data_IF_719325011644
#
_entry.id   IF_719325011644
#
_cell.length_a   1.000
_cell.length_b   1.000
_cell.length_c   1.000
_cell.angle_alpha   90.00
_cell.angle_beta   90.00
_cell.angle_gamma   90.00
#
_symmetry.space_group_name_H-M   'P 1'
#
loop_
_entity.id
_entity.type
_entity.pdbx_description
1 polymer ?
#
# COMPACT_ATOMS: atom_id res chain seq x y z
N UNK A 1 -31.28 -0.27 -9.72
CA UNK A 1 -30.36 -1.63 -9.36
C UNK A 1 -29.16 -0.96 -10.38
N UNK A 2 -28.39 0.21 -10.47
CA UNK A 2 -27.70 0.69 -11.00
C UNK A 2 -26.20 -0.29 -11.07
N UNK A 3 -25.65 -0.99 -12.50
CA UNK A 3 -24.24 -1.76 -12.16
C UNK A 3 -23.45 -0.83 -12.36
N UNK A 4 -22.97 -0.09 -11.57
CA UNK A 4 -21.67 0.80 -11.63
C UNK A 4 -20.57 -0.23 -11.05
N UNK A 5 -19.57 -0.38 -11.84
CA UNK A 5 -18.38 -0.82 -11.59
C UNK A 5 -16.91 -0.12 -11.91
N UNK A 6 -15.51 -0.38 -10.75
CA UNK A 6 -14.70 0.21 -11.22
C UNK A 6 -13.42 -0.44 -11.28
N UNK A 7 -12.98 -0.49 -12.87
CA UNK A 7 -11.85 -1.03 -13.55
C UNK A 7 -10.51 -0.83 -12.54
N UNK A 8 -9.86 -2.29 -11.92
CA UNK A 8 -8.82 -1.80 -11.32
C UNK A 8 -7.53 -1.60 -12.30
N UNK A 9 -6.58 -0.72 -12.85
CA UNK A 9 -5.46 -0.36 -14.03
C UNK A 9 -4.45 -1.23 -13.94
N UNK A 10 -4.84 -1.84 -12.29
CA UNK A 10 -3.22 -2.89 -11.99
C UNK A 10 -3.66 -4.88 -12.65
N UNK A 11 -5.05 -5.00 -11.95
CA UNK A 11 -5.65 -6.32 -12.31
C UNK A 11 -6.51 -6.69 -13.49
N UNK A 12 -6.93 -5.53 -14.39
CA UNK A 12 -7.86 -5.23 -15.02
C UNK A 12 -9.37 -5.98 -14.47
N UNK A 13 -9.36 -6.42 -12.95
CA UNK A 13 -10.53 -6.23 -12.28
C UNK A 13 -11.39 -5.55 -12.21
N UNK A 14 -13.05 -6.11 -11.99
CA UNK A 14 -14.04 -5.08 -11.94
C UNK A 14 -14.21 -5.28 -10.64
N UNK A 15 -14.57 -4.39 -9.72
CA UNK A 15 -15.08 -3.97 -8.79
C UNK A 15 -16.29 -3.54 -8.41
N UNK A 16 -17.44 -3.99 -8.10
CA UNK A 16 -19.07 -3.14 -8.01
C UNK A 16 -18.81 -2.14 -7.17
N UNK A 17 -19.57 -0.74 -7.35
CA UNK A 17 -20.07 0.31 -6.93
C UNK A 17 -21.16 -0.40 -6.16
N UNK A 18 -21.23 0.18 -4.86
CA UNK A 18 -22.66 0.28 -3.93
C UNK A 18 -22.87 1.85 -3.44
N UNK A 19 -23.66 1.99 -3.28
CA UNK A 19 -24.19 3.29 -2.72
C UNK A 19 -23.29 3.81 -1.99
N UNK A 20 -22.77 3.89 -0.95
CA UNK A 20 -22.06 4.41 0.05
C UNK A 20 -20.14 4.55 -0.86
N UNK A 21 -20.05 4.06 -1.48
CA UNK A 21 -18.77 4.24 -2.45
C UNK A 21 -19.36 5.48 -3.77
N UNK A 22 -20.59 5.70 -3.96
CA UNK A 22 -20.91 6.31 -4.64
C UNK A 22 -21.29 7.97 -3.91
N UNK A 23 -21.41 7.62 -2.68
CA UNK A 23 -21.54 9.13 -1.72
C UNK A 23 -20.32 9.47 -1.45
N UNK A 24 -19.26 8.78 -1.21
CA UNK A 24 -17.95 9.58 -1.48
C UNK A 24 -17.16 9.95 -2.13
N UNK A 25 -17.61 9.23 -3.50
CA UNK A 25 -17.27 9.39 -4.96
C UNK A 25 -17.99 11.19 -5.59
N UNK A 26 -18.92 11.64 -4.91
CA UNK A 26 -19.79 12.34 -4.64
C UNK A 26 -18.96 13.44 -3.81
N UNK A 27 -18.78 13.31 -2.63
CA UNK A 27 -17.84 14.13 -1.88
C UNK A 27 -16.72 14.42 -2.11
N UNK A 28 -16.14 13.83 -2.89
CA UNK A 28 -14.64 13.63 -3.17
C UNK A 28 -14.63 15.26 -4.84
N UNK A 29 -16.09 14.99 -5.37
CA UNK A 29 -15.76 15.84 -6.91
C UNK A 29 -16.25 16.97 -6.16
N UNK A 30 -17.39 16.84 -5.18
CA UNK A 30 -17.25 18.44 -4.16
C UNK A 30 -16.55 18.76 -3.49
N UNK A 31 -15.13 18.50 -3.42
CA UNK A 31 -14.55 18.93 -2.82
C UNK A 31 -13.22 19.41 -3.48
N UNK A 32 -13.77 19.40 -4.60
CA UNK A 32 -13.00 19.93 -5.97
C UNK A 32 -11.77 18.71 -6.54
N UNK A 33 -12.16 17.25 -6.11
CA UNK A 33 -11.45 16.64 -6.91
C UNK A 33 -12.06 16.01 -8.33
N UNK A 34 -11.07 15.72 -8.97
CA UNK A 34 -11.51 15.00 -10.43
C UNK A 34 -11.76 13.77 -10.09
N UNK A 35 -12.88 13.41 -11.51
CA UNK A 35 -12.76 12.23 -11.67
C UNK A 35 -13.69 11.40 -12.88
N UNK A 36 -12.66 11.60 -13.97
CA UNK A 36 -12.84 11.92 -15.41
C UNK A 36 -11.77 10.30 -15.79
N UNK A 37 -11.47 9.99 -14.78
CA UNK A 37 -10.64 8.71 -15.29
C UNK A 37 -10.74 7.65 -13.89
N UNK A 38 -10.14 6.19 -14.58
CA UNK A 38 -10.67 5.19 -13.25
C UNK A 38 -9.18 5.68 -12.10
N UNK A 39 -8.61 6.40 -12.78
CA UNK A 39 -7.14 6.42 -12.11
C UNK A 39 -7.10 7.56 -10.91
N UNK A 40 -8.77 8.38 -11.08
CA UNK A 40 -8.63 9.55 -10.28
C UNK A 40 -9.63 9.00 -8.79
N UNK A 41 -9.72 7.75 -8.87
CA UNK A 41 -10.66 7.75 -7.84
C UNK A 41 -9.35 7.29 -6.70
N UNK A 42 -10.45 7.94 -5.49
CA UNK A 42 -9.97 8.24 -4.39
C UNK A 42 -9.25 6.73 -3.92
N UNK A 43 -8.10 6.61 -3.28
CA UNK A 43 -7.33 5.68 -2.26
C UNK A 43 -8.00 4.69 -1.62
N UNK A 44 -8.75 5.44 -0.67
CA UNK A 44 -9.64 4.95 -0.10
C UNK A 44 -10.82 4.21 -0.31
N UNK A 45 -11.48 4.80 -1.04
CA UNK A 45 -12.39 4.49 -1.91
C UNK A 45 -12.04 2.80 -2.50
N UNK A 46 -10.86 2.82 -3.03
CA UNK A 46 -10.26 1.82 -3.71
C UNK A 46 -9.73 0.44 -3.56
N UNK A 47 -9.65 1.20 -1.63
CA UNK A 47 -9.40 -0.05 -0.85
C UNK A 47 -10.86 -0.82 -0.24
N UNK A 48 -11.65 0.40 -0.05
CA UNK A 48 -13.00 -0.22 0.19
C UNK A 48 -13.65 -1.62 -0.82
N UNK A 49 -13.29 -1.09 -1.82
CA UNK A 49 -13.93 -1.41 -2.81
C UNK A 49 -13.30 -3.58 -3.34
N UNK A 50 -12.00 -3.03 -2.99
CA UNK A 50 -11.43 -4.46 -2.91
C UNK A 50 -11.48 -5.54 -1.76
N UNK A 51 -11.78 -4.80 -0.57
CA UNK A 51 -11.83 -5.04 0.98
C UNK A 51 -13.47 -6.08 1.13
N UNK A 52 -14.30 -5.40 0.02
CA UNK A 52 -15.70 -5.68 0.11
C UNK A 52 -15.76 -6.83 -0.86
N UNK A 53 -14.93 -7.03 -1.75
CA UNK A 53 -15.21 -7.68 -2.93
C UNK A 53 -14.88 -9.69 -2.39
N UNK A 54 -13.57 -9.69 -1.63
CA UNK A 54 -13.09 -10.66 -0.97
C UNK A 54 -13.82 -11.26 0.10
N UNK A 55 -14.78 -10.61 0.87
CA UNK A 55 -15.57 -10.77 1.74
C UNK A 55 -16.83 -11.31 1.43
N UNK A 56 -17.07 -11.14 -0.17
CA UNK A 56 -18.41 -11.82 -0.58
C UNK A 56 -18.16 -12.89 -1.57
N UNK A 57 -16.54 -13.31 -0.95
CA UNK A 57 -16.27 -15.02 -1.90
C UNK A 57 -16.15 -16.07 -0.94
N UNK A 58 -16.38 -15.78 0.79
CA UNK A 58 -15.94 -16.99 1.89
C UNK A 58 -17.63 -16.94 2.35
N UNK A 59 -18.51 -16.70 1.40
CA UNK A 59 -20.40 -17.28 2.46
C UNK A 59 -20.81 -17.82 1.17
N UNK A 60 -20.25 -18.92 0.46
CA UNK A 60 -20.63 -19.88 -0.12
C UNK A 60 -19.98 -21.00 -0.06
N UNK A 61 -19.89 -21.96 1.17
CA UNK A 61 -20.47 -23.20 1.34
C UNK A 61 -21.32 -23.14 3.11
N UNK A 62 -22.56 -23.31 3.08
CA UNK A 62 -23.06 -23.81 4.10
C UNK A 62 -24.61 -23.73 4.31
N UNK A 63 -24.66 -24.74 3.49
CA UNK A 63 -26.54 -25.30 3.80
C UNK A 63 -26.19 -26.61 3.37
N UNK A 64 -26.33 -27.86 3.74
CA UNK A 64 -27.43 -28.78 4.65
C UNK A 64 -27.65 -29.38 5.30
N UNK A 65 -28.34 -29.35 6.38
CA UNK A 65 -29.41 -30.01 7.70
C UNK A 65 -28.91 -30.71 8.13
N UNK A 66 -28.73 -30.76 9.49
CA UNK A 66 -29.63 -32.05 10.50
C UNK A 66 -29.53 -31.88 12.12
N UNK A 67 -30.30 -31.56 12.70
CA UNK A 67 -30.53 -32.20 14.36
C UNK A 67 -29.54 -31.90 14.74
N UNK A 68 -30.06 -30.89 16.31
CA UNK A 68 -29.19 -31.34 17.78
C UNK A 68 -29.45 -30.43 18.77
N UNK A 69 -30.47 -30.56 19.63
CA UNK A 69 -30.38 -29.42 21.22
C UNK A 69 -29.21 -29.52 21.48
N UNK A 70 -28.76 -28.74 22.29
CA UNK A 70 -28.97 -28.19 23.49
C UNK A 70 -27.50 -27.34 24.03
N UNK A 71 -28.31 -25.81 24.26
CA UNK A 71 -27.77 -24.53 24.88
C UNK A 71 -27.94 -24.86 26.40
N UNK A 72 -26.59 -24.73 27.19
CA UNK A 72 -26.35 -24.27 28.56
C UNK A 72 -26.38 -22.73 28.63
N UNK A 73 -27.19 -22.30 30.02
CA UNK A 73 -27.28 -20.97 30.23
C UNK A 73 -25.94 -20.08 30.61
N UNK A 74 -26.39 -18.42 30.71
CA UNK A 74 -26.01 -17.60 30.97
C UNK A 74 -25.22 -17.77 32.53
N UNK A 75 -24.30 -16.96 32.08
CA UNK A 75 -23.47 -16.55 34.04
C UNK A 75 -23.16 -14.79 33.28
N UNK A 76 -24.12 -13.93 33.95
CA UNK A 76 -23.74 -12.28 34.07
C UNK A 76 -23.59 -12.45 35.37
N UNK A 77 -22.50 -11.96 36.05
CA UNK A 77 -22.13 -11.00 37.17
C UNK A 77 -22.16 -9.73 36.85
N UNK A 78 -23.11 -9.09 37.08
CA UNK A 78 -23.23 -7.83 37.58
C UNK A 78 -23.16 -7.44 38.94
N UNK A 79 -22.30 -6.03 39.08
CA UNK A 79 -22.01 -5.86 40.43
C UNK A 79 -21.78 -3.86 40.85
N UNK A 80 -21.93 -3.19 41.27
CA UNK A 80 -22.30 -1.73 40.80
C UNK A 80 -21.26 -1.01 40.79
N UNK A 81 -21.36 0.08 40.09
CA UNK A 81 -20.73 1.21 40.05
C UNK A 81 -19.50 1.72 40.82
N UNK A 82 -17.90 2.18 40.89
CA UNK A 82 -17.14 2.50 41.37
C UNK A 82 -16.81 3.71 40.18
N UNK A 83 -16.36 5.00 40.43
CA UNK A 83 -15.99 5.57 39.59
C UNK A 83 -14.23 5.72 39.90
N UNK A 84 -13.52 5.73 38.67
CA UNK A 84 -12.54 6.51 38.75
C UNK A 84 -11.54 6.97 36.94
N UNK A 85 -11.33 7.71 36.58
CA UNK A 85 -11.38 8.25 35.41
C UNK A 85 -9.73 7.11 34.95
N UNK A 86 -9.85 6.97 33.56
CA UNK A 86 -8.33 6.99 32.78
C UNK A 86 -9.06 6.38 31.30
N UNK A 87 -8.80 7.24 30.07
CA UNK A 87 -8.34 7.62 29.13
C UNK A 87 -7.92 6.18 28.51
N UNK A 88 -8.26 5.14 27.95
CA UNK A 88 -7.48 4.08 27.44
C UNK A 88 -7.77 4.07 26.11
N UNK A 89 -7.37 4.47 24.84
CA UNK A 89 -7.67 4.05 23.52
C UNK A 89 -7.27 2.29 23.12
N UNK A 90 -8.39 1.52 23.09
CA UNK A 90 -7.78 0.52 22.64
C UNK A 90 -7.59 0.22 21.36
N UNK A 91 -6.30 0.18 20.93
CA UNK A 91 -5.49 -0.17 19.71
C UNK A 91 -6.51 -1.35 19.22
N UNK A 92 -7.44 -1.48 17.94
CA UNK A 92 -7.31 -2.68 17.72
C UNK A 92 -6.14 -2.96 16.43
N UNK A 93 -6.46 -4.60 16.21
CA UNK A 93 -5.24 -4.79 14.93
C UNK A 93 -5.34 -4.46 13.74
N UNK A 94 -4.60 -3.64 13.34
CA UNK A 94 -4.72 -3.48 11.57
C UNK A 94 -4.01 -5.04 11.17
N UNK A 95 -5.00 -5.58 10.54
CA UNK A 95 -4.82 -6.75 10.05
C UNK A 95 -3.97 -6.58 8.66
N UNK A 96 -2.91 -6.69 8.23
CA UNK A 96 -2.00 -5.84 7.18
C UNK A 96 -2.45 -6.06 5.61
N UNK A 97 -2.91 -5.04 5.04
CA UNK A 97 -3.00 -4.94 3.41
C UNK A 97 -1.77 -5.69 3.25
N UNK A 98 -1.91 -7.03 2.39
CA UNK A 98 -0.85 -7.73 1.65
C UNK A 98 -0.92 -6.55 0.41
N UNK A 99 0.07 -5.70 0.77
CA UNK A 99 1.02 -4.83 -0.16
C UNK A 99 1.41 -6.05 -0.14
N UNK A 100 2.14 -6.58 -1.58
CA UNK A 100 3.04 -7.05 -1.94
C UNK A 100 4.64 -7.12 -1.50
N UNK A 101 4.81 -7.15 -0.16
CA UNK A 101 5.78 -6.61 0.57
C UNK A 101 7.22 -6.14 -0.31
N UNK A 102 7.69 -5.75 -0.68
CA UNK A 102 8.62 -6.09 -2.23
C UNK A 102 9.80 -6.19 -0.66
N UNK A 103 10.00 -7.11 -0.51
CA UNK A 103 10.98 -7.78 0.88
C UNK A 103 12.59 -8.32 0.01
N UNK A 104 13.42 -6.71 0.12
CA UNK A 104 14.34 -6.60 -0.65
C UNK A 104 15.49 -7.58 0.67
N UNK A 105 16.16 -8.26 0.01
CA UNK A 105 17.22 -9.47 1.20
C UNK A 105 18.09 -8.43 1.19
N UNK A 106 18.88 -8.99 2.64
CA UNK A 106 20.58 -8.50 2.85
C UNK A 106 19.81 -6.97 3.93
N UNK A 107 21.26 -6.80 4.02
CA UNK A 107 21.11 -4.80 4.54
C UNK A 107 20.66 -3.98 3.58
N UNK A 108 19.43 -3.17 4.57
CA UNK A 108 18.84 -1.91 3.98
C UNK A 108 19.54 -1.05 3.57
N UNK A 109 21.29 -1.03 3.82
CA UNK A 109 22.06 0.16 3.65
C UNK A 109 22.79 -0.54 2.34
N UNK A 110 23.14 -1.71 2.70
CA UNK A 110 23.18 -2.29 1.21
C UNK A 110 23.09 -2.31 -0.04
N UNK A 111 22.06 -2.69 -0.06
CA UNK A 111 20.72 -3.14 -0.75
C UNK A 111 20.49 -1.21 -1.63
N UNK A 112 20.59 -0.22 -0.53
CA UNK A 112 20.79 0.96 -1.53
C UNK A 112 21.98 1.29 -1.68
N UNK A 113 23.06 0.91 -1.50
CA UNK A 113 24.48 0.97 -2.50
C UNK A 113 24.46 0.18 -3.22
N UNK A 114 23.87 -1.11 -3.73
CA UNK A 114 23.99 -1.91 -4.57
C UNK A 114 22.53 -1.65 -5.70
N UNK A 115 21.75 -0.90 -5.81
CA UNK A 115 20.42 -0.25 -6.33
C UNK A 115 21.39 0.76 -7.06
N UNK A 116 22.21 1.84 -6.15
CA UNK A 116 22.23 2.96 -6.89
C UNK A 116 23.73 2.64 -7.68
N UNK A 117 24.12 1.67 -7.68
CA UNK A 117 25.58 0.89 -8.72
C UNK A 117 24.74 0.44 -9.13
N UNK A 118 23.52 -0.20 -9.03
CA UNK A 118 22.63 -0.59 -10.79
C UNK A 118 22.24 0.59 -11.59
N UNK A 119 21.75 1.54 -10.77
CA UNK A 119 21.47 3.02 -12.07
C UNK A 119 22.49 3.28 -12.32
N UNK A 120 23.53 3.67 -12.08
CA UNK A 120 24.41 4.25 -12.20
C UNK A 120 25.37 3.22 -13.83
N UNK A 121 25.61 2.04 -13.69
CA UNK A 121 25.85 1.49 -14.63
C UNK A 121 24.85 1.09 -15.83
N UNK A 122 23.56 1.82 -15.76
CA UNK A 122 22.61 1.92 -16.55
C UNK A 122 22.76 3.55 -17.41
N UNK A 123 23.59 4.31 -17.12
CA UNK A 123 23.81 5.55 -17.24
C UNK A 123 24.78 5.88 -18.01
N UNK A 124 25.10 6.94 -19.19
CA UNK A 124 26.28 6.72 -19.79
C UNK A 124 26.65 8.04 -19.41
N UNK A 125 25.42 9.67 -19.27
CA UNK A 125 26.24 10.87 -18.78
C UNK A 125 26.41 10.96 -17.25
N UNK A 126 27.37 11.78 -17.25
CA UNK A 126 28.13 11.63 -16.10
C UNK A 126 27.45 12.79 -15.32
N UNK A 127 26.54 13.65 -15.84
CA UNK A 127 25.89 14.50 -14.98
C UNK A 127 24.77 13.69 -14.26
N UNK A 128 24.44 12.83 -15.20
CA UNK A 128 23.16 11.57 -14.34
C UNK A 128 23.89 10.77 -13.51
N UNK A 129 24.67 10.19 -13.62
CA UNK A 129 25.38 9.67 -12.72
C UNK A 129 25.78 10.16 -11.15
N UNK A 130 26.03 11.75 -11.39
CA UNK A 130 26.26 12.49 -10.89
C UNK A 130 24.91 12.77 -9.42
N UNK A 131 23.79 12.73 -10.20
CA UNK A 131 23.04 12.62 -9.50
C UNK A 131 22.51 11.32 -8.66
N UNK A 132 22.65 10.25 -9.25
CA UNK A 132 22.61 8.93 -8.75
C UNK A 132 23.03 8.80 -7.34
N UNK A 133 24.30 9.09 -7.31
CA UNK A 133 25.50 8.96 -6.47
C UNK A 133 24.69 10.07 -5.30
N UNK A 134 23.90 11.35 -5.73
CA UNK A 134 23.98 12.13 -4.77
C UNK A 134 22.32 11.81 -4.31
N UNK A 135 21.87 11.13 -4.92
CA UNK A 135 20.82 10.32 -4.19
C UNK A 135 21.20 8.90 -3.15
N UNK A 136 22.07 8.54 -3.39
CA UNK A 136 22.53 7.63 -2.76
C UNK A 136 23.05 7.68 -1.77
N UNK A 137 23.92 9.04 -1.97
CA UNK A 137 24.23 9.92 -0.39
C UNK A 137 22.77 10.43 0.25
N UNK A 138 21.80 10.72 -0.01
CA UNK A 138 20.96 11.39 0.45
C UNK A 138 20.46 10.35 1.45
N UNK A 139 19.70 9.50 0.58
CA UNK A 139 19.44 8.01 1.09
C UNK A 139 19.61 7.50 2.14
N UNK A 140 20.98 7.42 2.43
CA UNK A 140 21.99 7.00 3.69
C UNK A 140 21.73 7.66 4.77
N UNK A 141 22.66 9.19 4.30
CA UNK A 141 22.81 10.33 5.22
C UNK A 141 21.02 9.96 6.56
N UNK A 142 19.96 10.32 5.05
CA UNK A 142 18.37 10.70 6.08
C UNK A 142 18.21 9.17 6.37
N UNK A 143 19.34 7.68 6.35
CA UNK A 143 18.74 6.87 7.06
C UNK A 143 16.70 6.29 6.76
N UNK A 144 17.09 6.72 5.15
CA UNK A 144 16.13 6.10 4.49
C UNK A 144 16.29 4.80 3.62
N UNK A 145 15.59 3.36 3.60
CA UNK A 145 15.78 2.36 2.89
C UNK A 145 14.69 2.27 1.78
N UNK A 146 14.81 1.15 0.99
CA UNK A 146 13.97 0.73 -0.45
C UNK A 146 12.84 0.57 -0.11
N UNK A 147 12.49 -0.20 1.10
CA UNK A 147 11.16 -0.64 1.43
C UNK A 147 10.44 0.81 2.17
N UNK A 148 10.83 1.75 2.79
CA UNK A 148 10.39 2.88 3.38
C UNK A 148 10.48 3.94 2.23
N UNK A 149 11.10 3.96 1.25
CA UNK A 149 10.55 4.77 0.05
C UNK A 149 9.95 4.64 -0.88
N UNK A 150 9.26 3.09 -1.10
CA UNK A 150 8.52 2.61 -1.75
C UNK A 150 7.18 3.29 -1.00
N UNK A 151 7.09 2.55 0.27
CA UNK A 151 5.91 3.05 1.23
C UNK A 151 5.16 4.10 1.24
N UNK A 152 6.22 5.37 1.02
CA UNK A 152 5.74 6.78 0.65
C UNK A 152 6.84 7.54 0.33
N UNK A 153 6.34 6.89 -1.19
CA UNK A 153 7.51 7.97 -2.35
C UNK A 153 7.58 9.33 -2.89
N UNK A 154 8.58 10.21 -2.16
CA UNK A 154 8.79 11.85 -2.19
C UNK A 154 9.54 11.99 -2.92
N UNK A 155 9.09 12.31 -4.66
CA UNK A 155 10.26 12.78 -5.37
C UNK A 155 10.73 14.01 -4.92
N UNK A 156 10.38 14.95 -4.58
CA UNK A 156 10.16 16.12 -3.95
C UNK A 156 11.22 16.47 -3.14
N UNK A 157 11.35 15.61 -2.17
CA UNK A 157 12.44 15.44 -1.32
C UNK A 157 13.41 15.67 -1.67
N UNK A 158 14.10 14.80 -3.01
CA UNK A 158 15.47 14.58 -3.37
C UNK A 158 15.44 16.13 -4.29
N UNK A 159 14.15 16.72 -5.27
CA UNK A 159 14.28 17.50 -5.94
C UNK A 159 14.93 18.87 -4.92
N UNK A 160 14.15 18.99 -3.43
CA UNK A 160 14.89 19.80 -2.92
C UNK A 160 16.12 19.82 -2.21
N UNK A 161 17.09 18.79 -2.34
CA UNK A 161 18.43 18.82 -2.16
C UNK A 161 19.27 18.87 -3.91
N UNK A 162 18.52 19.41 -4.87
CA UNK A 162 19.23 19.52 -5.48
C UNK A 162 19.43 18.72 -6.70
N UNK A 163 18.67 17.70 -6.71
CA UNK A 163 18.83 16.66 -7.88
C UNK A 163 17.44 17.08 -8.90
N UNK A 164 17.64 16.60 -10.52
CA UNK A 164 16.85 16.43 -11.09
C UNK A 164 15.63 16.31 -10.96
N UNK A 165 14.28 16.56 -11.05
CA UNK A 165 12.78 15.95 -10.88
C UNK A 165 12.96 14.69 -12.09
N UNK A 166 13.21 14.67 -13.23
CA UNK A 166 13.73 13.56 -13.65
C UNK A 166 13.81 12.33 -13.36
N UNK A 167 15.46 12.59 -12.33
CA UNK A 167 16.34 11.78 -12.14
C UNK A 167 15.74 11.24 -11.23
N UNK A 168 15.12 11.70 -9.84
CA UNK A 168 14.44 11.67 -8.67
C UNK A 168 13.26 10.88 -8.95
N UNK A 169 12.39 11.02 -10.02
CA UNK A 169 11.47 10.11 -10.74
C UNK A 169 11.50 8.45 -10.88
N UNK A 170 12.44 9.32 -11.99
CA UNK A 170 13.05 7.38 -12.27
C UNK A 170 13.54 6.48 -10.82
N UNK A 171 14.71 7.20 -10.28
CA UNK A 171 15.20 6.56 -8.66
C UNK A 171 13.65 6.25 -8.39
N UNK A 172 13.00 6.46 -8.09
CA UNK A 172 11.52 5.76 -7.20
C UNK A 172 10.94 5.04 -7.90
N UNK A 173 10.69 4.71 -9.35
CA UNK A 173 9.86 4.13 -10.65
C UNK A 173 11.05 2.40 -10.41
N UNK A 174 12.11 2.80 -10.52
CA UNK A 174 13.03 1.80 -10.71
C UNK A 174 13.40 0.51 -9.43
N UNK A 175 12.90 1.21 -8.28
CA UNK A 175 12.85 0.07 -7.20
C UNK A 175 12.44 -0.64 -7.25
N UNK A 176 10.89 -1.21 -7.93
CA UNK A 176 10.81 -2.77 -8.31
C UNK A 176 10.78 -3.35 -9.54
N UNK A 177 11.53 -2.98 -10.19
CA UNK A 177 11.93 -3.29 -11.17
C UNK A 177 13.44 -4.04 -10.72
N UNK A 178 14.36 -3.15 -10.10
CA UNK A 178 15.46 -3.69 -9.54
C UNK A 178 15.90 -4.94 -8.88
N UNK A 179 14.50 -5.00 -7.67
CA UNK A 179 14.04 -5.56 -6.35
C UNK A 179 13.73 -6.84 -7.67
N UNK A 180 13.02 -6.88 -8.52
CA UNK A 180 12.42 -7.84 -8.91
C UNK A 180 13.68 -8.22 -9.96
N UNK A 181 14.31 -8.02 -10.43
CA UNK A 181 15.94 -8.39 -10.92
C UNK A 181 16.39 -9.25 -10.45
N UNK A 182 16.62 -8.92 -8.94
CA UNK A 182 17.55 -9.23 -7.71
C UNK A 182 16.64 -10.21 -7.41
N UNK A 183 15.21 -11.15 -7.34
CA UNK A 183 14.94 -12.09 -7.01
C UNK A 183 15.09 -13.29 -8.15
N UNK A 184 14.99 -12.34 -9.22
CA UNK A 184 15.49 -14.12 -9.95
C UNK A 184 17.16 -14.05 -10.05
N UNK A 185 17.78 -13.39 -9.89
CA UNK A 185 19.18 -13.49 -9.61
C UNK A 185 19.56 -14.63 -8.57
N UNK A 186 18.71 -14.52 -7.31
CA UNK A 186 18.62 -15.34 -6.11
C UNK A 186 18.07 -16.82 -6.55
N UNK A 187 17.08 -17.11 -7.10
CA UNK A 187 16.50 -18.38 -7.60
C UNK A 187 17.07 -19.06 -8.87
N UNK A 188 18.37 -18.47 -9.22
CA UNK A 188 19.18 -19.40 -10.13
C UNK A 188 20.52 -19.93 -9.87
N UNK A 189 21.03 -19.34 -8.44
CA UNK A 189 21.70 -19.72 -7.69
C UNK A 189 21.57 -21.03 -6.97
#
# INVERSE_FOLDING_TARGET
MSDWCWEDPKDKKHYKLRAPHLERLIDHVDEGGNLNDYDDVPSDIRRDLILESQTGKKSKKGSDVTTGLSYPPISINVLPAQTAHASTAALLPSTPVSHESLVIPGSREQAVREYCNWLESRANDEAYKADFRKICQVTLDNRLDLELILDDPDAGFFVQRGIQIGTARRFLRDIKEWATAMRRQITLE
#
